data_IF_886127483283
#
_entry.id   IF_886127483283
#
_cell.length_a   1.000
_cell.length_b   1.000
_cell.length_c   1.000
_cell.angle_alpha   90.00
_cell.angle_beta   90.00
_cell.angle_gamma   90.00
#
_symmetry.space_group_name_H-M   'P 1'
#
loop_
_entity.id
_entity.type
_entity.pdbx_description
1 polymer ?
#
# COMPACT_ATOMS: atom_id res chain seq x y z
N UNK A 1 14.24 12.93 -6.55
CA UNK A 1 13.82 12.08 -5.80
C UNK A 1 12.80 12.17 -4.92
N UNK A 2 12.10 10.92 -4.67
CA UNK A 2 10.90 11.11 -4.01
C UNK A 2 10.57 10.32 -2.89
N UNK A 3 10.59 11.00 -1.95
CA UNK A 3 10.35 10.43 -0.66
C UNK A 3 9.26 11.26 -0.07
N UNK A 4 8.68 10.21 1.28
CA UNK A 4 8.09 9.62 1.85
C UNK A 4 7.71 10.28 3.18
N UNK A 5 7.67 11.44 3.64
CA UNK A 5 7.89 11.28 5.43
C UNK A 5 6.96 10.89 6.11
N UNK A 6 7.32 10.79 7.51
CA UNK A 6 6.43 9.64 8.59
C UNK A 6 5.08 10.32 8.21
N UNK A 7 4.88 11.72 8.24
CA UNK A 7 3.32 11.97 8.27
C UNK A 7 2.46 11.62 6.72
N UNK A 8 2.71 11.77 5.79
CA UNK A 8 2.96 11.24 4.30
C UNK A 8 2.36 9.71 4.71
N UNK A 9 3.35 8.72 5.12
CA UNK A 9 2.98 7.47 5.66
C UNK A 9 2.10 7.12 6.31
N UNK A 10 1.50 8.24 7.49
CA UNK A 10 0.49 8.29 8.49
C UNK A 10 -0.71 8.60 7.49
N UNK A 11 -0.89 9.44 7.01
CA UNK A 11 -1.75 9.55 6.04
C UNK A 11 -2.70 8.05 5.21
N UNK A 12 -1.62 7.92 4.43
CA UNK A 12 -1.40 6.34 4.46
C UNK A 12 -2.35 5.39 5.05
N UNK A 13 -1.87 4.85 6.01
CA UNK A 13 -2.44 4.09 6.98
C UNK A 13 -4.04 4.40 7.25
N UNK A 14 -4.53 5.70 7.38
CA UNK A 14 -5.66 6.05 7.83
C UNK A 14 -6.25 5.75 6.27
N UNK A 15 -6.11 5.82 5.29
CA UNK A 15 -6.55 5.93 3.69
C UNK A 15 -6.87 4.23 3.83
N UNK A 16 -5.67 3.45 3.95
CA UNK A 16 -5.65 1.93 4.08
C UNK A 16 -6.94 1.54 5.20
N UNK A 17 -6.72 2.06 6.29
CA UNK A 17 -8.21 2.08 7.00
C UNK A 17 -9.27 1.78 6.58
N UNK A 18 -9.50 2.87 6.05
CA UNK A 18 -10.91 3.83 5.42
C UNK A 18 -11.15 2.45 4.20
N UNK A 19 -10.63 2.06 3.18
CA UNK A 19 -10.67 1.49 2.07
C UNK A 19 -10.83 -0.04 2.52
N UNK A 20 -10.62 -0.69 4.40
CA UNK A 20 -10.45 -1.90 4.41
C UNK A 20 -11.68 -1.68 5.05
N UNK A 21 -12.17 -0.73 5.66
CA UNK A 21 -13.57 -0.88 6.77
C UNK A 21 -14.81 -0.63 5.72
N UNK A 22 -14.75 -0.05 3.97
CA UNK A 22 -15.38 0.05 3.38
C UNK A 22 -15.45 -1.29 2.53
N UNK A 23 -14.76 -1.97 2.81
CA UNK A 23 -14.73 -3.77 2.44
C UNK A 23 -13.59 -3.68 1.11
N UNK A 24 -12.82 -2.69 0.83
CA UNK A 24 -12.10 -2.32 -0.42
C UNK A 24 -10.42 -2.98 -0.37
N UNK A 25 -10.28 -3.61 -1.64
CA UNK A 25 -8.82 -3.84 -1.24
C UNK A 25 -7.73 -3.09 -2.10
N UNK A 26 -6.88 -2.49 -1.06
CA UNK A 26 -5.88 -1.92 -1.57
C UNK A 26 -4.50 -2.00 -2.24
N UNK A 27 -4.33 -1.80 -3.10
CA UNK A 27 -2.83 -2.46 -4.06
C UNK A 27 -1.76 -1.35 -4.50
N UNK A 28 -0.79 -1.92 -3.75
CA UNK A 28 0.10 -0.53 -3.90
C UNK A 28 1.42 -1.11 -4.95
N UNK A 29 1.78 -0.14 -5.68
CA UNK A 29 2.80 -0.33 -7.40
C UNK A 29 3.62 0.38 -7.03
N UNK A 30 4.83 -0.27 -7.57
CA UNK A 30 6.13 0.96 -7.54
C UNK A 30 6.57 1.14 -5.94
N UNK A 31 6.53 0.80 -5.25
CA UNK A 31 6.64 1.70 -3.78
C UNK A 31 8.63 0.95 -3.75
N UNK A 32 9.16 2.26 -3.56
CA UNK A 32 10.72 1.78 -3.75
C UNK A 32 11.40 1.52 -2.25
N UNK A 33 12.23 1.03 -2.42
CA UNK A 33 12.99 0.34 -1.05
C UNK A 33 12.86 1.55 0.18
N UNK A 34 13.15 2.98 -0.06
CA UNK A 34 12.58 3.83 0.93
C UNK A 34 10.95 4.24 1.04
N UNK A 35 10.81 4.00 0.72
CA UNK A 35 9.08 4.24 0.77
C UNK A 35 8.39 3.11 1.48
N UNK A 36 8.93 1.71 1.34
CA UNK A 36 8.37 0.39 2.09
C UNK A 36 8.89 0.66 3.44
N UNK A 37 10.50 1.36 3.52
CA UNK A 37 10.60 1.44 4.62
C UNK A 37 10.14 1.70 5.80
N UNK A 38 9.88 3.77 5.23
CA UNK A 38 8.28 4.21 5.81
C UNK A 38 7.24 3.94 6.00
N UNK A 39 6.51 3.17 5.12
CA UNK A 39 5.58 2.66 5.10
C UNK A 39 5.25 1.30 6.70
N UNK A 40 6.71 0.46 6.44
CA UNK A 40 6.84 -0.23 7.07
C UNK A 40 6.68 0.62 9.17
N UNK A 41 8.30 1.61 8.87
CA UNK A 41 7.65 2.66 10.24
C UNK A 41 6.44 2.48 10.82
N UNK A 42 5.67 2.91 10.07
CA UNK A 42 4.27 3.43 10.42
C UNK A 42 3.33 2.77 10.91
N UNK A 43 3.63 1.54 10.22
CA UNK A 43 3.20 0.08 10.73
C UNK A 43 1.77 -0.10 9.66
N UNK A 44 1.95 0.32 8.38
CA UNK A 44 0.93 -0.05 7.25
C UNK A 44 1.18 -1.50 7.22
N UNK A 45 1.95 -2.30 7.03
CA UNK A 45 1.96 -3.72 7.02
C UNK A 45 1.43 -4.53 7.80
N UNK A 46 0.94 -3.79 8.72
CA UNK A 46 0.18 -4.36 9.92
C UNK A 46 -1.27 -4.02 9.44
N UNK A 47 -1.87 -3.52 8.63
CA UNK A 47 -3.20 -3.26 8.22
C UNK A 47 -3.68 -3.75 6.74
N UNK A 48 -2.53 -3.77 6.22
CA UNK A 48 -2.31 -4.25 4.76
C UNK A 48 -1.81 -5.44 4.64
N UNK A 49 -1.94 -6.49 4.34
CA UNK A 49 -1.01 -7.52 3.83
C UNK A 49 -0.41 -7.37 3.34
N UNK A 50 1.41 -7.99 3.37
CA UNK A 50 2.47 -7.62 2.87
C UNK A 50 1.99 -7.78 1.30
N UNK A 51 1.72 -8.83 0.60
CA UNK A 51 1.00 -9.27 -0.51
C UNK A 51 0.29 -8.85 -1.54
N UNK A 52 -0.16 -7.44 -1.16
CA UNK A 52 -0.96 -6.42 -1.69
C UNK A 52 0.44 -5.34 -2.89
N UNK A 53 1.62 -5.51 -2.20
CA UNK A 53 2.63 -5.02 -3.00
C UNK A 53 3.05 -5.50 -3.69
N UNK A 54 2.94 -4.83 -5.15
CA UNK A 54 3.03 -5.54 -6.44
C UNK A 54 4.45 -4.23 -6.94
N UNK A 55 5.29 -4.99 -7.73
CA UNK A 55 6.49 -4.04 -8.73
C UNK A 55 5.52 -3.11 -9.85
N UNK A 56 4.68 -3.91 -10.11
CA UNK A 56 3.86 -3.03 -11.64
C UNK A 56 2.67 -2.83 -11.43
N UNK A 57 2.24 -1.82 -12.40
CA UNK A 57 0.58 -1.65 -12.30
C UNK A 57 -0.24 -2.83 -12.82
N UNK A 58 0.70 -3.41 -13.67
CA UNK A 58 -0.17 -4.70 -14.49
C UNK A 58 0.02 -5.48 -13.47
N UNK A 59 0.65 -6.31 -12.85
CA UNK A 59 0.90 -7.10 -11.91
C UNK A 59 -0.29 -6.65 -10.95
N UNK A 60 -0.96 -5.91 -9.81
CA UNK A 60 -1.60 -5.42 -9.45
C UNK A 60 -2.81 -5.22 -10.03
N UNK A 61 -2.89 -4.78 -11.57
CA UNK A 61 -3.86 -4.89 -11.80
C UNK A 61 -4.34 -6.69 -12.56
N UNK A 62 -3.32 -7.52 -12.89
CA UNK A 62 -3.86 -8.70 -12.96
C UNK A 62 -4.45 -9.47 -11.98
N UNK A 63 -4.35 -9.36 -10.59
CA UNK A 63 -4.22 -9.83 -9.43
C UNK A 63 -5.88 -9.06 -8.96
N UNK A 64 -5.93 -8.01 -9.35
CA UNK A 64 -6.99 -6.99 -8.73
C UNK A 64 -8.31 -7.79 -10.15
N UNK A 65 -8.53 -8.19 -11.07
CA UNK A 65 -9.02 -8.58 -11.72
C UNK A 65 -9.54 -10.07 -11.84
N UNK A 66 -8.28 -10.66 -10.98
CA UNK A 66 -8.71 -12.36 -10.62
C UNK A 66 -9.88 -12.55 -9.96
N UNK A 67 -9.64 -11.23 -8.66
CA UNK A 67 -10.26 -10.95 -7.43
C UNK A 67 -11.56 -10.73 -7.63
N UNK A 68 -12.34 -10.48 -9.15
CA UNK A 68 -13.76 -10.14 -9.46
C UNK A 68 -14.69 -10.79 -9.43
#
# INVERSE_FOLDING_TARGET
MAYCDYMAATAFNEIAKDFKDKGGILYLVGANASLRLALEASGFFKKVEKENLFPTLKDALAIASRNE
#
